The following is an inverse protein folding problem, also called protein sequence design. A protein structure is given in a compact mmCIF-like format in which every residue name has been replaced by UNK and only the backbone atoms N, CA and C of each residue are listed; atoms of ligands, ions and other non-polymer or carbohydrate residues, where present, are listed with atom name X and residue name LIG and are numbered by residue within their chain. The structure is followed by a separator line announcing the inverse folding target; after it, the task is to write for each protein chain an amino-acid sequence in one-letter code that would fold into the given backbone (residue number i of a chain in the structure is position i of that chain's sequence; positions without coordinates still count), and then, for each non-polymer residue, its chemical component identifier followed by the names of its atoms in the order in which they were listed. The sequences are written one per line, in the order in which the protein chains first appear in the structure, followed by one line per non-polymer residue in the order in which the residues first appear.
data_IF_337166597230
#
_entry.id   IF_337166597230
#
_cell.length_a   1.000
_cell.length_b   1.000
_cell.length_c   1.000
_cell.angle_alpha   90.00
_cell.angle_beta   90.00
_cell.angle_gamma   90.00
#
_symmetry.space_group_name_H-M   'P 1'
#
loop_
_entity.id
_entity.type
_entity.pdbx_description
1 polymer ?
#
# COMPACT_ATOMS: atom_id res chain seq x y z
N UNK A 1 -29.07 37.73 -32.62
CA UNK A 1 -28.49 37.20 -31.32
C UNK A 1 -27.87 38.26 -30.69
N UNK A 2 -27.65 38.20 -29.53
CA UNK A 2 -27.06 38.96 -28.53
C UNK A 2 -25.60 39.24 -28.90
N UNK A 3 -24.80 40.24 -29.00
CA UNK A 3 -23.34 39.99 -29.35
C UNK A 3 -22.47 39.07 -28.04
N UNK A 4 -23.30 38.90 -27.01
CA UNK A 4 -23.40 38.37 -25.68
C UNK A 4 -23.11 36.83 -25.78
N UNK A 5 -24.39 36.12 -26.08
CA UNK A 5 -24.62 34.95 -26.67
C UNK A 5 -23.59 34.10 -27.84
N UNK A 6 -23.40 34.84 -28.80
CA UNK A 6 -22.28 34.76 -29.47
C UNK A 6 -21.21 34.36 -28.70
N UNK A 7 -20.54 35.30 -28.27
CA UNK A 7 -19.03 35.64 -27.29
C UNK A 7 -19.34 34.29 -26.48
N UNK A 8 -20.62 33.25 -25.90
CA UNK A 8 -20.26 32.45 -24.91
C UNK A 8 -20.34 31.11 -26.13
N UNK A 9 -21.18 31.06 -26.79
CA UNK A 9 -21.44 30.08 -27.64
C UNK A 9 -20.00 29.66 -28.40
N UNK A 10 -18.99 30.46 -28.91
CA UNK A 10 -17.92 30.62 -29.36
C UNK A 10 -17.42 30.00 -28.35
N UNK A 11 -17.22 30.47 -27.21
CA UNK A 11 -16.27 30.03 -25.79
C UNK A 11 -16.81 28.49 -25.52
N UNK A 12 -17.91 28.09 -25.53
CA UNK A 12 -18.46 26.77 -25.23
C UNK A 12 -17.70 26.23 -26.11
N UNK A 13 -17.55 26.50 -27.87
CA UNK A 13 -17.45 25.72 -28.84
C UNK A 13 -15.70 25.64 -29.20
N UNK A 14 -15.30 26.52 -28.40
CA UNK A 14 -13.64 26.32 -27.93
C UNK A 14 -13.21 25.26 -26.98
N UNK A 15 -14.02 25.21 -26.06
CA UNK A 15 -13.82 24.65 -24.72
C UNK A 15 -13.81 23.34 -25.10
N UNK A 16 -15.22 23.11 -26.27
CA UNK A 16 -15.56 21.82 -26.19
C UNK A 16 -14.16 20.75 -27.55
N UNK A 17 -13.87 22.10 -28.21
CA UNK A 17 -12.44 21.43 -29.23
C UNK A 17 -11.75 21.08 -28.69
N UNK A 18 -10.96 22.24 -27.79
CA UNK A 18 -9.89 21.63 -26.77
C UNK A 18 -10.38 20.39 -25.96
N UNK A 19 -11.46 20.19 -25.23
CA UNK A 19 -11.37 18.90 -24.81
C UNK A 19 -11.95 17.66 -25.46
N UNK A 20 -12.31 17.67 -26.59
CA UNK A 20 -12.06 16.93 -27.74
C UNK A 20 -10.94 16.18 -28.20
N UNK A 21 -9.92 17.47 -28.68
CA UNK A 21 -8.70 17.27 -28.62
C UNK A 21 -7.59 16.39 -27.93
N UNK A 22 -8.24 16.73 -26.29
CA UNK A 22 -7.53 16.29 -25.25
C UNK A 22 -7.89 14.44 -25.19
N UNK A 23 -9.30 14.67 -25.08
CA UNK A 23 -9.68 13.31 -24.84
C UNK A 23 -9.01 12.38 -26.29
N UNK A 24 -9.30 12.89 -27.16
CA UNK A 24 -8.48 12.19 -28.55
C UNK A 24 -7.11 11.48 -28.30
N UNK A 25 -6.12 12.50 -27.93
CA UNK A 25 -4.69 12.52 -27.60
C UNK A 25 -4.64 11.04 -26.43
N UNK A 26 -5.35 11.68 -25.53
CA UNK A 26 -5.77 10.63 -24.40
C UNK A 26 -5.68 9.65 -24.79
N UNK A 27 -6.76 9.45 -25.66
CA UNK A 27 -7.25 7.62 -26.39
C UNK A 27 -6.06 6.94 -27.49
N UNK A 28 -5.56 7.93 -27.97
CA UNK A 28 -4.69 8.05 -29.13
C UNK A 28 -3.26 6.96 -28.29
N UNK A 29 -2.72 8.08 -27.10
CA UNK A 29 -1.53 7.72 -26.01
C UNK A 29 -2.10 6.17 -25.42
N UNK A 30 -3.11 5.96 -25.45
CA UNK A 30 -3.34 4.60 -24.05
C UNK A 30 -3.68 3.52 -24.69
N UNK A 31 -4.10 3.87 -26.24
CA UNK A 31 -4.57 2.80 -27.41
C UNK A 31 -2.76 2.24 -28.04
N UNK A 32 -1.66 2.91 -28.01
CA UNK A 32 -0.88 3.13 -28.46
C UNK A 32 -0.23 2.48 -27.11
N UNK A 33 -0.25 2.23 -26.05
CA UNK A 33 0.11 1.72 -25.13
C UNK A 33 -0.68 0.26 -24.95
N UNK A 34 -1.52 0.10 -25.05
CA UNK A 34 -1.97 -1.21 -24.98
C UNK A 34 -1.94 -2.00 -26.01
N UNK A 35 -1.72 -1.70 -27.23
CA UNK A 35 -1.05 -1.84 -28.27
C UNK A 35 0.16 -2.85 -28.24
N UNK A 36 1.22 -2.04 -27.09
CA UNK A 36 2.37 -2.36 -26.78
C UNK A 36 2.58 -3.70 -25.96
N UNK A 37 1.55 -3.64 -24.97
CA UNK A 37 1.45 -5.03 -24.07
C UNK A 37 1.35 -6.37 -25.02
N UNK A 38 0.94 -6.08 -26.38
CA UNK A 38 1.12 -7.57 -27.40
C UNK A 38 2.36 -7.98 -27.58
N UNK A 39 3.47 -6.93 -27.62
CA UNK A 39 4.81 -7.39 -27.98
C UNK A 39 5.82 -7.54 -26.85
N UNK A 40 5.38 -7.73 -25.52
CA UNK A 40 6.22 -8.47 -24.41
C UNK A 40 5.84 -7.12 -23.24
N UNK A 41 6.89 -7.62 -22.39
CA UNK A 41 6.72 -6.72 -21.05
C UNK A 41 8.87 -5.87 -20.65
N UNK A 42 8.01 -4.69 -20.08
CA UNK A 42 9.48 -4.06 -19.76
C UNK A 42 10.08 -4.56 -18.46
N UNK A 43 11.51 -4.55 -18.60
CA UNK A 43 12.07 -4.90 -17.75
C UNK A 43 12.70 -3.66 -16.75
N UNK A 44 11.71 -3.07 -16.01
CA UNK A 44 11.65 -1.82 -15.19
C UNK A 44 12.87 -2.38 -13.99
N UNK A 45 14.23 -1.88 -13.50
CA UNK A 45 15.18 -1.94 -12.97
C UNK A 45 15.28 -0.63 -11.72
N UNK A 46 15.77 -1.22 -10.81
CA UNK A 46 15.68 -0.08 -9.54
C UNK A 46 17.37 0.02 -9.63
N UNK A 47 17.85 1.31 -9.34
CA UNK A 47 19.16 1.15 -9.27
C UNK A 47 19.38 2.09 -7.94
N UNK A 48 20.19 1.67 -7.34
CA UNK A 48 20.70 2.24 -6.09
C UNK A 48 21.44 3.44 -5.94
N UNK A 49 21.21 4.12 -4.98
CA UNK A 49 22.51 5.96 -5.02
C UNK A 49 23.68 5.79 -5.80
N UNK A 50 24.67 4.44 -5.62
CA UNK A 50 25.53 4.43 -6.61
C UNK A 50 25.48 3.81 -8.19
N UNK A 51 24.11 4.27 -8.61
CA UNK A 51 23.67 3.99 -9.75
C UNK A 51 23.59 2.52 -10.14
N UNK A 52 24.09 1.55 -9.37
CA UNK A 52 24.12 0.12 -9.64
C UNK A 52 22.67 -0.50 -9.61
N UNK A 53 22.53 -1.31 -10.68
CA UNK A 53 21.22 -2.49 -10.68
C UNK A 53 21.14 -2.95 -9.16
N UNK A 54 19.95 -2.63 -8.76
CA UNK A 54 19.90 -3.32 -7.28
C UNK A 54 18.51 -4.31 -7.28
N UNK A 55 17.68 -4.40 -7.81
CA UNK A 55 16.30 -5.18 -7.89
C UNK A 55 15.26 -4.48 -8.87
N UNK A 56 15.07 -5.58 -9.43
CA UNK A 56 13.50 -5.93 -10.29
C UNK A 56 12.48 -5.23 -9.92
N UNK A 57 11.17 -4.77 -10.53
CA UNK A 57 9.71 -4.17 -10.34
C UNK A 57 8.94 -6.00 -10.17
N UNK A 58 9.63 -6.74 -10.97
CA UNK A 58 8.95 -8.01 -11.42
C UNK A 58 10.29 -9.16 -11.03
N UNK A 59 10.99 -9.29 -9.91
CA UNK A 59 12.02 -10.43 -9.71
C UNK A 59 11.92 -11.83 -10.11
N UNK A 60 10.72 -12.44 -9.70
CA UNK A 60 10.03 -13.21 -9.88
C UNK A 60 8.65 -13.89 -11.09
N UNK A 61 8.29 -13.02 -11.96
CA UNK A 61 7.21 -13.19 -12.46
C UNK A 61 7.30 -14.44 -13.46
N UNK A 62 6.70 -15.03 -13.87
CA UNK A 62 6.29 -16.70 -14.45
C UNK A 62 4.96 -15.96 -15.36
N UNK A 63 4.81 -15.81 -16.38
CA UNK A 63 3.77 -15.59 -17.49
C UNK A 63 3.41 -17.03 -17.36
N UNK A 64 2.22 -17.42 -17.14
CA UNK A 64 1.20 -18.81 -17.77
C UNK A 64 0.37 -18.42 -18.84
N UNK A 65 0.07 -19.32 -19.55
CA UNK A 65 -0.80 -19.06 -20.67
C UNK A 65 -2.13 -19.53 -19.82
N UNK A 66 -3.37 -18.71 -19.85
CA UNK A 66 -4.72 -19.03 -19.17
C UNK A 66 -5.11 -20.44 -18.92
N UNK A 67 -4.31 -21.35 -20.35
CA UNK A 67 -5.14 -23.13 -20.06
C UNK A 67 -4.30 -23.82 -19.32
N UNK A 68 -2.70 -23.41 -19.21
CA UNK A 68 -2.26 -23.66 -18.00
C UNK A 68 -2.29 -23.25 -16.52
N UNK A 69 -3.50 -22.40 -15.71
CA UNK A 69 -3.90 -21.67 -14.84
C UNK A 69 -5.67 -23.14 -14.13
N UNK A 70 -5.75 -23.65 -13.40
CA UNK A 70 -6.65 -24.18 -12.63
C UNK A 70 -7.57 -24.05 -13.40
N UNK A 71 -8.94 -24.48 -13.60
CA UNK A 71 -10.03 -24.04 -13.80
C UNK A 71 -10.46 -23.59 -12.80
N UNK A 72 -10.24 -24.63 -11.25
CA UNK A 72 -10.60 -23.67 -10.41
C UNK A 72 -10.35 -22.51 -9.16
N UNK A 73 -9.45 -22.43 -10.09
CA UNK A 73 -8.61 -20.68 -9.43
C UNK A 73 -9.48 -19.57 -10.41
N UNK A 74 -9.68 -20.33 -11.84
CA UNK A 74 -10.12 -19.12 -12.53
C UNK A 74 -11.83 -18.76 -12.43
N UNK A 75 -12.43 -20.26 -11.99
CA UNK A 75 -13.59 -19.67 -11.56
C UNK A 75 -13.76 -19.31 -9.81
N UNK A 76 -12.79 -19.63 -9.41
CA UNK A 76 -12.59 -18.57 -7.71
C UNK A 76 -12.69 -17.39 -7.91
N UNK A 77 -11.60 -16.96 -8.71
CA UNK A 77 -11.55 -15.23 -9.29
C UNK A 77 -12.79 -14.73 -9.79
N UNK A 78 -13.17 -15.26 -10.79
CA UNK A 78 -14.77 -14.82 -11.27
C UNK A 78 -15.34 -14.53 -10.20
N UNK A 79 -15.58 -16.10 -9.67
CA UNK A 79 -16.88 -15.76 -8.79
C UNK A 79 -16.74 -14.37 -7.54
N UNK A 80 -15.22 -13.97 -6.76
CA UNK A 80 -15.39 -13.18 -5.98
C UNK A 80 -15.03 -11.70 -6.55
N UNK A 81 -14.24 -11.82 -7.04
CA UNK A 81 -13.96 -10.32 -8.27
C UNK A 81 -15.28 -9.82 -9.14
N UNK A 82 -15.27 -10.60 -10.16
CA UNK A 82 -16.33 -10.37 -11.08
C UNK A 82 -17.20 -11.73 -12.07
N UNK A 83 -18.06 -11.83 -11.32
CA UNK A 83 -18.75 -13.26 -11.83
C UNK A 83 -19.89 -12.60 -12.95
N UNK A 84 -19.92 -11.43 -13.61
CA UNK A 84 -20.64 -11.15 -14.99
C UNK A 84 -18.95 -10.83 -15.92
N UNK A 85 -18.17 -11.49 -15.45
CA UNK A 85 -16.87 -10.97 -16.35
C UNK A 85 -16.71 -10.98 -17.69
N UNK A 86 -17.35 -11.98 -18.41
CA UNK A 86 -18.08 -12.68 -19.93
C UNK A 86 -19.25 -11.84 -20.38
N UNK A 87 -20.43 -11.05 -19.64
CA UNK A 87 -21.19 -10.58 -20.08
C UNK A 87 -21.72 -9.09 -19.83
N UNK A 88 -20.66 -8.12 -19.67
CA UNK A 88 -20.15 -6.65 -19.87
C UNK A 88 -19.00 -6.52 -20.79
N UNK A 89 -19.00 -5.48 -20.67
CA UNK A 89 -18.04 -4.60 -21.26
C UNK A 89 -17.18 -3.35 -20.95
N UNK A 90 -15.98 -3.32 -20.24
CA UNK A 90 -15.40 -2.95 -19.53
C UNK A 90 -15.73 -2.65 -18.11
N UNK A 91 -17.00 -1.85 -17.99
CA UNK A 91 -17.69 -1.81 -16.53
C UNK A 91 -18.74 -2.55 -16.90
N UNK A 92 -19.53 -3.04 -15.63
CA UNK A 92 -20.74 -3.77 -15.31
C UNK A 92 -21.69 -2.68 -14.56
N UNK A 93 -22.76 -1.92 -15.34
CA UNK A 93 -23.51 -1.04 -14.98
C UNK A 93 -24.56 -1.69 -13.62
N UNK A 94 -24.75 -3.18 -14.15
CA UNK A 94 -25.56 -4.00 -13.11
C UNK A 94 -25.09 -4.09 -11.80
N UNK A 95 -23.96 -4.32 -12.07
CA UNK A 95 -22.91 -4.87 -10.77
C UNK A 95 -23.16 -3.23 -9.84
N UNK A 96 -22.71 -2.23 -10.30
CA UNK A 96 -22.46 -0.85 -9.55
C UNK A 96 -23.93 -0.39 -9.70
N UNK A 97 -25.09 -0.75 -9.60
CA UNK A 97 -26.21 0.01 -9.43
C UNK A 97 -26.21 -1.45 -8.46
N UNK A 98 -26.06 -2.79 -7.99
CA UNK A 98 -26.13 -3.88 -7.18
C UNK A 98 -25.15 -2.95 -5.77
N UNK A 99 -24.14 -2.50 -5.84
CA UNK A 99 -23.04 -2.27 -4.96
C UNK A 99 -23.69 -1.25 -4.55
N UNK A 100 -24.31 -0.06 -5.06
CA UNK A 100 -25.16 1.14 -4.63
C UNK A 100 -26.04 0.60 -3.69
N UNK A 101 -26.96 -0.29 -4.15
CA UNK A 101 -27.98 -0.74 -3.62
C UNK A 101 -27.38 -1.39 -1.74
N UNK A 102 -26.84 -2.17 -2.12
CA UNK A 102 -26.26 -2.88 -0.89
C UNK A 102 -25.56 -1.87 0.07
N UNK A 103 -24.67 -0.91 -0.23
CA UNK A 103 -24.15 -0.26 0.63
C UNK A 103 -25.00 0.94 1.32
N UNK A 104 -26.07 1.07 0.69
CA UNK A 104 -27.44 2.03 1.57
C UNK A 104 -28.12 1.21 2.68
N UNK A 105 -27.68 -0.22 2.49
CA UNK A 105 -28.53 -1.02 3.32
C UNK A 105 -27.59 -1.73 4.26
N UNK A 106 -26.14 -2.05 4.04
CA UNK A 106 -25.48 -3.04 4.89
C UNK A 106 -23.99 -1.72 5.08
N UNK A 107 -23.35 -2.01 6.55
CA UNK A 107 -22.43 -1.32 6.42
C UNK A 107 -20.54 -1.77 6.17
N UNK A 108 -21.05 -2.52 5.16
CA UNK A 108 -20.15 -3.61 4.10
C UNK A 108 -20.00 -2.82 2.84
N UNK A 109 -18.72 -2.42 2.22
CA UNK A 109 -18.15 -1.82 1.12
C UNK A 109 -18.18 -3.08 0.19
N UNK A 110 -19.42 -3.04 -0.64
CA UNK A 110 -19.18 -4.08 -1.71
C UNK A 110 -18.32 -3.70 -2.93
N UNK A 111 -17.39 -3.76 -3.38
CA UNK A 111 -16.24 -3.39 -4.48
C UNK A 111 -17.37 -3.18 -5.98
N UNK A 112 -17.81 -2.80 -6.28
CA UNK A 112 -18.43 -2.40 -7.36
C UNK A 112 -17.56 -3.14 -8.66
N UNK A 113 -16.33 -2.86 -8.76
CA UNK A 113 -15.10 -2.91 -9.57
C UNK A 113 -14.89 -3.73 -10.49
N UNK A 114 -14.53 -4.15 -12.03
CA UNK A 114 -14.93 -5.25 -12.72
C UNK A 114 -13.67 -5.35 -13.07
N UNK A 115 -13.07 -6.69 -13.13
CA UNK A 115 -11.43 -7.48 -13.43
C UNK A 115 -10.84 -6.68 -14.20
N UNK A 116 -11.29 -5.97 -15.42
CA UNK A 116 -10.94 -5.23 -16.18
C UNK A 116 -10.75 -3.72 -15.95
N UNK A 117 -11.34 -3.16 -15.21
CA UNK A 117 -10.94 -2.09 -14.22
C UNK A 117 -10.29 -2.13 -13.26
N UNK A 118 -10.26 -3.33 -12.20
CA UNK A 118 -8.71 -3.80 -11.67
C UNK A 118 -7.25 -3.74 -12.38
N UNK A 119 -7.79 -4.26 -13.78
CA UNK A 119 -6.65 -4.54 -14.29
C UNK A 119 -5.95 -3.24 -15.15
N UNK A 120 -7.02 -2.17 -15.70
CA UNK A 120 -6.73 -0.84 -15.90
C UNK A 120 -6.11 -0.18 -15.25
N UNK A 121 -6.71 -0.27 -13.33
CA UNK A 121 -6.07 0.16 -12.89
C UNK A 121 -4.55 -0.06 -11.81
N UNK A 122 -3.60 -1.49 -12.23
CA UNK A 122 -2.48 -2.07 -12.06
C UNK A 122 -1.73 -1.44 -13.21
N UNK A 123 -2.15 -1.64 -14.59
CA UNK A 123 -1.43 -1.15 -15.38
C UNK A 123 -1.16 0.00 -16.07
N UNK A 124 -1.97 1.18 -15.74
CA UNK A 124 -2.32 2.42 -16.05
C UNK A 124 -2.40 3.56 -15.59
N UNK A 125 -2.44 3.30 -13.97
CA UNK A 125 -3.20 4.52 -13.31
C UNK A 125 -2.14 4.27 -11.75
N UNK A 126 -2.08 5.94 -11.14
CA UNK A 126 -1.36 5.52 -9.99
C UNK A 126 -2.74 4.83 -8.91
N UNK A 127 -2.26 4.23 -7.77
CA UNK A 127 -3.28 4.02 -6.66
C UNK A 127 -3.97 5.02 -5.80
N UNK A 128 -3.90 6.59 -5.74
CA UNK A 128 -3.91 7.77 -5.70
C UNK A 128 -5.47 7.94 -5.69
N UNK A 129 -6.17 7.81 -4.80
CA UNK A 129 -7.83 7.20 -4.53
C UNK A 129 -8.42 8.72 -4.62
N UNK A 130 -8.83 9.30 -6.38
CA UNK A 130 -9.77 10.28 -6.59
C UNK A 130 -10.97 9.51 -7.75
N UNK A 131 -12.04 10.47 -8.01
CA UNK A 131 -12.85 10.84 -8.58
C UNK A 131 -12.66 10.44 -9.88
N UNK A 132 -11.77 11.41 -10.16
CA UNK A 132 -10.94 11.77 -11.70
C UNK A 132 -10.51 10.48 -12.55
N UNK A 133 -9.47 9.79 -11.09
CA UNK A 133 -9.07 8.55 -11.53
C UNK A 133 -10.15 7.17 -11.83
N UNK A 134 -11.22 7.25 -11.06
CA UNK A 134 -11.97 6.29 -11.45
C UNK A 134 -12.57 6.17 -12.34
N UNK A 135 -13.00 7.31 -13.08
CA UNK A 135 -13.39 7.81 -14.61
C UNK A 135 -12.47 7.42 -15.44
N UNK A 136 -11.19 7.88 -15.21
CA UNK A 136 -10.24 7.37 -16.01
C UNK A 136 -10.26 5.76 -16.19
N UNK A 137 -10.24 5.25 -15.35
CA UNK A 137 -10.26 3.85 -15.18
C UNK A 137 -11.43 2.62 -15.72
N UNK A 138 -12.44 3.51 -15.90
CA UNK A 138 -13.59 2.92 -16.44
C UNK A 138 -13.28 3.19 -17.94
N UNK A 139 -13.01 4.50 -18.76
CA UNK A 139 -12.79 4.46 -20.16
C UNK A 139 -11.11 3.82 -20.24
N UNK A 140 -10.24 3.73 -19.28
CA UNK A 140 -9.05 2.29 -19.59
C UNK A 140 -9.78 0.67 -19.72
N UNK A 141 -10.57 0.55 -18.87
CA UNK A 141 -11.40 -0.53 -19.26
C UNK A 141 -11.76 -1.11 -20.88
N UNK A 142 -12.74 0.24 -21.29
CA UNK A 142 -13.62 -0.29 -22.11
C UNK A 142 -12.67 -0.45 -23.47
N UNK A 143 -11.34 0.80 -23.55
CA UNK A 143 -10.09 0.48 -24.46
C UNK A 143 -9.62 -1.05 -24.36
N UNK A 144 -9.26 -1.53 -23.30
CA UNK A 144 -8.79 -2.89 -23.25
C UNK A 144 -9.30 -3.94 -24.01
N UNK A 145 -10.87 -3.74 -23.60
CA UNK A 145 -11.78 -5.12 -24.69
C UNK A 145 -12.14 -4.13 -25.87
N UNK A 146 -12.02 -3.17 -25.94
CA UNK A 146 -11.97 -3.15 -27.41
C UNK A 146 -11.16 -3.51 -28.31
N UNK A 147 -9.73 -3.72 -28.01
CA UNK A 147 -8.54 -4.51 -28.30
C UNK A 147 -8.24 -5.81 -28.21
N UNK A 148 -8.09 -6.19 -26.89
CA UNK A 148 -7.92 -7.24 -25.73
C UNK A 148 -9.26 -8.49 -25.78
N UNK A 149 -9.45 -9.51 -26.00
CA UNK A 149 -10.42 -10.52 -25.71
C UNK A 149 -10.60 -10.69 -24.61
N UNK A 150 -11.84 -11.06 -23.95
CA UNK A 150 -11.91 -11.68 -22.30
C UNK A 150 -10.84 -12.50 -22.02
N UNK A 151 -10.37 -13.17 -22.87
CA UNK A 151 -9.47 -14.54 -22.06
C UNK A 151 -7.76 -13.64 -21.98
N UNK A 152 -7.52 -12.86 -22.91
CA UNK A 152 -6.35 -12.08 -23.16
C UNK A 152 -6.69 -11.55 -21.60
N UNK A 153 -7.29 -10.09 -21.40
CA UNK A 153 -7.38 -9.46 -20.11
C UNK A 153 -7.45 -10.39 -18.70
N UNK A 154 -7.94 -11.52 -18.87
CA UNK A 154 -8.23 -12.29 -17.66
C UNK A 154 -7.02 -13.37 -17.57
N UNK A 155 -5.81 -13.41 -18.37
CA UNK A 155 -4.89 -14.08 -18.41
C UNK A 155 -4.22 -12.90 -18.18
N UNK A 156 -3.87 -11.66 -18.37
CA UNK A 156 -3.16 -10.69 -18.29
C UNK A 156 -3.75 -10.29 -16.85
N UNK A 157 -4.88 -10.10 -16.21
CA UNK A 157 -5.25 -10.46 -14.85
C UNK A 157 -4.69 -10.88 -14.20
N UNK A 158 -4.68 -12.58 -14.52
CA UNK A 158 -4.05 -13.58 -13.24
C UNK A 158 -2.45 -13.84 -13.33
N UNK A 159 -1.93 -12.94 -14.09
CA UNK A 159 -0.05 -13.20 -14.49
C UNK A 159 0.94 -11.33 -13.66
N UNK A 160 -0.44 -10.66 -13.71
CA UNK A 160 0.19 -9.09 -13.32
C UNK A 160 -0.38 -8.73 -11.82
N UNK A 161 -1.52 -9.62 -10.96
CA UNK A 161 -2.03 -9.02 -9.86
C UNK A 161 -1.30 -9.68 -8.53
N UNK A 162 -1.11 -8.72 -7.73
CA UNK A 162 -0.09 -8.76 -6.81
C UNK A 162 -1.03 -9.61 -5.37
N UNK A 163 -0.10 -10.75 -5.08
CA UNK A 163 -0.64 -11.38 -4.02
C UNK A 163 -0.11 -12.11 -2.75
N UNK A 164 0.56 -10.91 -2.70
CA UNK A 164 1.82 -10.96 -1.41
C UNK A 164 3.04 -11.28 -1.85
N UNK A 165 3.87 -10.20 -0.16
CA UNK A 165 5.34 -10.60 -0.34
C UNK A 165 6.19 -10.71 -1.48
N UNK A 166 5.69 -9.55 -2.36
CA UNK A 166 6.41 -9.08 -3.61
C UNK A 166 6.37 -10.77 -4.57
N UNK A 167 5.16 -11.51 -4.47
CA UNK A 167 4.81 -12.16 -5.15
C UNK A 167 3.66 -11.44 -6.42
N UNK A 168 3.89 -11.26 -7.62
CA UNK A 168 2.84 -11.21 -8.75
C UNK A 168 2.40 -12.00 -9.57
N UNK A 169 1.29 -12.42 -9.81
CA UNK A 169 0.95 -13.36 -10.46
C UNK A 169 0.69 -14.40 -9.77
N UNK A 170 -0.59 -15.64 -10.41
CA UNK A 170 -1.02 -16.88 -9.60
C UNK A 170 0.04 -18.09 -9.58
N UNK A 171 1.05 -17.90 -10.76
CA UNK A 171 2.14 -18.86 -10.77
C UNK A 171 3.13 -18.74 -9.79
N UNK A 172 3.56 -17.58 -9.52
CA UNK A 172 4.63 -17.13 -8.61
C UNK A 172 3.95 -17.30 -7.08
N UNK A 173 2.74 -17.31 -7.00
CA UNK A 173 2.12 -17.65 -5.70
C UNK A 173 1.72 -18.96 -5.59
N UNK A 174 1.67 -19.35 -6.18
CA UNK A 174 1.18 -21.10 -6.54
C UNK A 174 2.97 -22.12 -5.98
N UNK A 175 3.85 -20.93 -6.82
CA UNK A 175 5.52 -22.13 -6.53
C UNK A 175 5.68 -21.48 -5.19
N UNK A 176 4.94 -20.40 -4.64
CA UNK A 176 5.47 -19.49 -3.49
C UNK A 176 5.14 -20.62 -2.14
N UNK A 177 4.03 -20.71 -2.09
CA UNK A 177 2.80 -21.04 -1.27
C UNK A 177 2.51 -22.67 -1.14
N UNK A 178 2.80 -23.30 -2.35
CA UNK A 178 2.39 -24.76 -2.27
C UNK A 178 3.48 -25.65 -3.24
N UNK A 179 4.46 -24.82 -3.78
CA UNK A 179 5.32 -25.80 -4.08
C UNK A 179 4.99 -26.44 -5.96
N UNK A 180 3.86 -25.86 -6.41
CA UNK A 180 3.71 -26.62 -7.64
C UNK A 180 2.88 -25.57 -8.50
N UNK A 181 2.95 -26.02 -10.36
CA UNK A 181 2.20 -24.88 -10.98
C UNK A 181 0.99 -24.64 -10.38
N UNK A 182 0.45 -23.64 -10.57
CA UNK A 182 -1.02 -23.23 -10.69
C UNK A 182 -1.96 -24.07 -11.32
N UNK A 183 -1.47 -24.94 -12.69
CA UNK A 183 -2.45 -25.89 -13.31
C UNK A 183 -3.20 -27.08 -11.88
N UNK A 184 -2.01 -27.15 -11.03
CA UNK A 184 -2.33 -28.45 -10.37
C UNK A 184 -2.98 -27.75 -8.53
N UNK A 185 -3.53 -26.77 -8.43
CA UNK A 185 -4.02 -26.23 -7.78
C UNK A 185 -5.40 -26.75 -7.50
N UNK A 186 -5.88 -26.89 -6.01
CA UNK A 186 -7.07 -28.11 -5.48
C UNK A 186 -8.37 -26.48 -5.39
N UNK A 187 -8.92 -27.07 -5.13
CA UNK A 187 -10.64 -26.00 -4.66
C UNK A 187 -10.03 -25.08 -3.60
N UNK A 188 -9.77 -25.86 -2.84
CA UNK A 188 -9.12 -25.53 -1.49
C UNK A 188 -8.30 -23.81 -1.54
N UNK A 189 -6.97 -24.29 -2.49
CA UNK A 189 -5.48 -23.72 -2.46
C UNK A 189 -6.10 -22.75 -3.94
N UNK A 190 -7.10 -22.87 -4.58
CA UNK A 190 -7.80 -22.15 -5.85
C UNK A 190 -8.71 -20.94 -4.96
N UNK A 191 -9.28 -20.71 -4.05
CA UNK A 191 -10.01 -20.43 -3.14
C UNK A 191 -9.31 -19.33 -2.30
N UNK A 192 -7.68 -20.07 -1.84
CA UNK A 192 -7.19 -18.86 -0.87
C UNK A 192 -6.36 -18.36 -1.95
N UNK A 193 -5.87 -18.55 -2.56
CA UNK A 193 -5.29 -17.38 -3.63
C UNK A 193 -5.97 -16.38 -4.13
N UNK A 194 -7.50 -16.74 -4.87
CA UNK A 194 -8.49 -15.46 -4.81
C UNK A 194 -8.93 -14.58 -3.94
N UNK A 195 -8.90 -15.40 -2.81
CA UNK A 195 -9.25 -14.73 -1.31
C UNK A 195 -8.33 -13.44 -1.14
N UNK A 196 -7.20 -13.76 -1.59
CA UNK A 196 -6.10 -12.54 -1.45
C UNK A 196 -6.29 -11.23 -2.15
N UNK A 197 -6.82 -11.41 -3.45
CA UNK A 197 -7.01 -10.16 -3.58
C UNK A 197 -7.15 -9.11 -3.21
N UNK A 198 -8.32 -9.11 -2.86
CA UNK A 198 -9.08 -8.20 -1.54
C UNK A 198 -7.94 -7.21 -0.88
N UNK A 199 -6.86 -8.21 -0.46
CA UNK A 199 -6.15 -7.59 0.97
C UNK A 199 -4.67 -8.34 1.09
N UNK A 200 -3.90 -8.34 -0.07
CA UNK A 200 -2.81 -9.26 -0.53
C UNK A 200 -1.58 -9.12 1.07
N UNK A 201 -1.36 -8.33 1.40
CA UNK A 201 -0.58 -7.76 3.04
C UNK A 201 -1.51 -8.31 3.54
N UNK A 202 -2.79 -7.89 4.24
CA UNK A 202 -3.01 -8.31 5.36
C UNK A 202 -3.74 -9.59 5.83
N UNK A 203 -3.36 -10.24 4.49
CA UNK A 203 -4.21 -11.90 4.39
C UNK A 203 -3.14 -12.80 4.16
N UNK A 204 -1.89 -11.83 4.22
CA UNK A 204 -0.73 -12.62 3.50
C UNK A 204 -0.67 -14.37 4.57
N UNK A 205 -0.96 -15.36 3.56
CA UNK A 205 -1.20 -16.77 3.99
C UNK A 205 0.53 -16.77 5.38
N UNK A 206 1.54 -16.23 5.35
CA UNK A 206 2.69 -16.66 5.83
C UNK A 206 2.46 -15.43 7.55
N UNK A 207 1.99 -14.56 7.66
CA UNK A 207 1.63 -13.97 8.93
C UNK A 207 -0.03 -13.81 9.52
N UNK A 208 -0.53 -14.11 8.82
CA UNK A 208 -2.40 -14.42 8.66
C UNK A 208 -2.92 -15.46 8.09
N UNK A 209 -2.41 -16.53 8.12
CA UNK A 209 -3.28 -18.07 7.58
C UNK A 209 -4.80 -17.80 7.81
N UNK A 210 -5.21 -17.50 9.35
CA UNK A 210 -6.52 -17.77 9.62
C UNK A 210 -7.38 -17.05 9.19
N UNK A 211 -6.97 -15.58 8.98
CA UNK A 211 -7.85 -14.97 7.82
C UNK A 211 -7.99 -15.00 6.92
N UNK A 212 -6.84 -15.75 6.00
CA UNK A 212 -6.57 -15.95 4.86
C UNK A 212 -7.66 -16.97 4.42
N UNK A 213 -7.74 -18.00 5.53
CA UNK A 213 -8.54 -18.87 4.98
C UNK A 213 -9.93 -18.96 5.59
N UNK A 214 -10.53 -17.89 6.68
CA UNK A 214 -11.81 -17.21 6.54
C UNK A 214 -12.48 -16.65 5.39
N UNK A 215 -11.27 -15.76 4.76
CA UNK A 215 -11.18 -15.30 3.68
C UNK A 215 -12.32 -16.30 2.16
N UNK A 216 -10.95 -17.22 2.19
CA UNK A 216 -11.17 -18.38 1.22
C UNK A 216 -12.43 -19.08 1.13
N UNK A 217 -13.57 -19.42 2.64
CA UNK A 217 -14.77 -20.09 2.69
C UNK A 217 -15.70 -19.03 2.18
N UNK A 218 -15.20 -17.82 2.18
CA UNK A 218 -15.95 -16.65 1.14
C UNK A 218 -16.53 -16.74 -0.14
N UNK A 219 -14.89 -17.25 -0.43
CA UNK A 219 -14.66 -17.58 -2.14
C UNK A 219 -15.63 -18.67 -2.21
N UNK A 220 -15.58 -19.83 -1.66
CA UNK A 220 -16.07 -21.28 -1.67
C UNK A 220 -17.52 -20.91 -1.45
N UNK A 221 -18.14 -19.97 -0.88
CA UNK A 221 -19.48 -19.91 -0.36
C UNK A 221 -19.80 -19.00 -2.04
N UNK A 222 -19.38 -18.15 -2.35
CA UNK A 222 -19.25 -17.65 -3.36
C UNK A 222 -19.55 -18.12 -5.02
N UNK A 223 -18.54 -19.45 -4.70
CA UNK A 223 -18.54 -19.96 -6.32
C UNK A 223 -19.67 -21.43 -6.27
N UNK A 224 -20.34 -21.47 -4.90
CA UNK A 224 -21.54 -22.59 -4.81
C UNK A 224 -23.01 -21.29 -5.23
N UNK A 225 -22.64 -20.43 -4.65
CA UNK A 225 -24.38 -19.17 -4.89
C UNK A 225 -24.26 -18.80 -6.23
N UNK A 226 -23.18 -18.88 -7.00
CA UNK A 226 -22.99 -19.30 -8.75
C UNK A 226 -23.14 -20.42 -9.60
N UNK A 227 -23.30 -21.45 -8.97
CA UNK A 227 -23.38 -22.80 -9.61
C UNK A 227 -21.84 -23.22 -9.91
N UNK A 228 -20.93 -22.67 -9.52
CA UNK A 228 -19.57 -22.88 -9.92
C UNK A 228 -19.29 -24.46 -9.34
N UNK A 229 -19.71 -24.64 -8.23
CA UNK A 229 -19.04 -25.67 -7.24
C UNK A 229 -20.60 -26.54 -6.42
N UNK A 230 -20.35 -27.43 -6.24
CA UNK A 230 -21.64 -28.56 -5.32
C UNK A 230 -21.35 -27.94 -4.17
N UNK A 231 -22.17 -28.38 -2.71
CA UNK A 231 -22.33 -27.95 -1.97
C UNK A 231 -21.23 -28.85 -1.42
N UNK A 232 -21.25 -30.27 -1.82
CA UNK A 232 -20.58 -31.38 -1.21
C UNK A 232 -18.63 -30.71 -1.96
N UNK A 233 -18.21 -30.39 -2.56
CA UNK A 233 -17.08 -29.82 -3.08
C UNK A 233 -16.82 -29.02 -1.86
N UNK A 234 -17.85 -28.09 -1.34
CA UNK A 234 -17.51 -26.89 -0.17
C UNK A 234 -16.83 -27.12 0.80
N UNK A 235 -17.75 -28.43 1.55
CA UNK A 235 -17.42 -29.29 2.26
C UNK A 235 -16.55 -30.06 2.31
N UNK A 236 -15.83 -30.51 1.24
CA UNK A 236 -14.52 -31.10 1.09
C UNK A 236 -13.67 -30.26 0.95
N UNK A 237 -13.51 -28.93 0.15
CA UNK A 237 -12.76 -27.92 0.49
C UNK A 237 -12.31 -26.97 1.74
N UNK A 238 -13.24 -27.18 2.31
CA UNK A 238 -13.27 -26.90 3.86
C UNK A 238 -12.61 -27.60 4.63
N UNK A 239 -12.62 -28.66 4.34
CA UNK A 239 -12.11 -29.77 5.15
C UNK A 239 -10.60 -29.96 4.63
N UNK A 240 -10.09 -29.66 3.72
CA UNK A 240 -9.19 -29.83 2.88
C UNK A 240 -8.18 -29.30 3.77
N UNK A 241 -6.90 -30.43 3.77
CA UNK A 241 -5.75 -29.38 4.52
C UNK A 241 -4.50 -29.53 3.80
N UNK A 242 -3.90 -28.19 3.55
CA UNK A 242 -2.84 -28.07 2.62
C UNK A 242 -1.33 -27.10 3.46
N UNK A 243 -0.83 -27.57 3.41
CA UNK A 243 0.67 -27.06 4.28
C UNK A 243 1.31 -25.80 3.35
N UNK A 244 0.81 -24.37 3.97
CA UNK A 244 1.76 -23.30 3.36
C UNK A 244 3.28 -23.49 3.46
N UNK A 245 3.97 -23.42 2.39
CA UNK A 245 5.70 -23.51 2.59
C UNK A 245 5.89 -22.36 3.20
N UNK A 246 7.46 -22.26 4.07
CA UNK A 246 7.52 -21.23 4.53
C UNK A 246 8.12 -19.98 3.67
N UNK A 247 8.30 -19.11 3.74
CA UNK A 247 9.01 -18.24 2.53
C UNK A 247 9.92 -18.09 2.69
N UNK A 248 10.29 -17.70 0.88
CA UNK A 248 11.39 -18.02 0.68
C UNK A 248 12.40 -17.04 0.99
N UNK A 249 13.38 -17.55 2.08
CA UNK A 249 14.03 -16.46 2.87
C UNK A 249 15.37 -16.19 1.28
N UNK A 250 15.34 -16.09 0.18
CA UNK A 250 16.23 -15.49 -0.76
C UNK A 250 15.75 -14.15 -1.18
N UNK A 251 16.73 -13.81 -2.28
CA UNK A 251 16.86 -12.72 -2.89
C UNK A 251 15.71 -11.53 -2.60
N UNK A 252 14.24 -12.03 -2.41
CA UNK A 252 12.87 -10.89 -2.00
C UNK A 252 12.96 -10.44 -0.73
N UNK A 253 13.48 -11.64 0.09
CA UNK A 253 13.31 -11.45 2.02
C UNK A 253 14.58 -10.12 2.03
N UNK A 254 15.39 -10.36 1.30
CA UNK A 254 16.79 -9.11 1.38
C UNK A 254 16.00 -7.86 1.04
N UNK A 255 16.17 -6.73 1.75
CA UNK A 255 15.78 -5.58 1.39
C UNK A 255 14.50 -5.36 1.38
N UNK A 256 13.62 -6.63 1.68
CA UNK A 256 12.16 -6.88 1.13
C UNK A 256 10.99 -5.37 1.96
N UNK A 257 11.12 -4.59 2.51
CA UNK A 257 10.51 -3.61 3.44
C UNK A 257 10.70 -2.55 2.11
N UNK A 258 12.54 -2.14 1.79
CA UNK A 258 12.83 -1.13 0.73
C UNK A 258 12.12 -1.36 -0.31
N UNK A 259 12.32 -2.45 -0.73
CA UNK A 259 11.71 -2.76 -2.08
C UNK A 259 10.42 -2.93 -2.55
N UNK A 260 9.61 -3.25 -1.76
CA UNK A 260 8.41 -3.19 -1.68
C UNK A 260 7.73 -1.66 -1.29
N UNK A 261 8.60 -0.91 -0.68
CA UNK A 261 8.24 0.44 -0.57
C UNK A 261 8.31 1.42 -1.93
N UNK A 262 9.34 0.65 -2.45
CA UNK A 262 10.04 1.68 -3.65
C UNK A 262 9.20 1.31 -4.41
N UNK A 263 8.85 -0.08 -4.97
CA UNK A 263 7.65 -0.53 -6.06
C UNK A 263 6.34 0.42 -5.66
N UNK A 264 5.67 0.14 -4.87
CA UNK A 264 4.71 0.82 -4.36
C UNK A 264 4.82 2.40 -4.69
N UNK A 265 5.51 3.07 -4.07
CA UNK A 265 5.96 4.91 -4.13
C UNK A 265 6.20 4.81 -5.46
N UNK A 266 7.01 3.94 -7.13
CA UNK A 266 6.87 3.92 -8.30
C UNK A 266 5.38 3.92 -8.67
N UNK A 267 5.00 3.02 -8.37
CA UNK A 267 3.34 3.25 -8.70
C UNK A 267 2.38 4.15 -8.55
N UNK A 268 2.40 4.94 -7.37
CA UNK A 268 2.33 5.45 -7.31
C UNK A 268 2.07 6.89 -7.51
N UNK A 269 3.51 7.00 -7.64
CA UNK A 269 4.13 8.27 -8.39
C UNK A 269 4.04 8.39 -10.16
N UNK A 270 4.54 7.59 -10.69
CA UNK A 270 4.21 7.51 -12.18
C UNK A 270 2.82 6.72 -12.64
N UNK A 271 2.65 5.87 -12.04
CA UNK A 271 1.25 5.09 -12.40
C UNK A 271 1.78 3.65 -12.87
N UNK A 272 0.48 2.64 -13.40
CA UNK A 272 0.62 1.23 -13.45
C UNK A 272 1.81 0.77 -14.46
N UNK A 273 2.38 -0.57 -14.40
CA UNK A 273 3.24 -1.22 -14.88
C UNK A 273 3.79 -1.10 -16.52
N UNK A 274 3.46 -0.23 -17.48
CA UNK A 274 3.22 -0.46 -18.42
C UNK A 274 4.55 0.21 -19.19
N UNK A 275 5.02 0.07 -20.03
CA UNK A 275 6.21 -0.38 -20.47
C UNK A 275 6.88 1.10 -20.98
N UNK A 276 8.14 1.52 -20.45
CA UNK A 276 9.66 1.02 -20.54
C UNK A 276 10.29 0.33 -19.73
N UNK A 277 11.32 -0.25 -20.23
CA UNK A 277 12.52 -0.96 -19.31
C UNK A 277 13.02 0.18 -18.27
N UNK A 278 12.27 0.78 -17.83
CA UNK A 278 12.73 2.17 -16.75
C UNK A 278 13.84 2.05 -15.91
N UNK A 279 15.11 3.06 -15.74
CA UNK A 279 15.79 2.83 -15.04
C UNK A 279 15.88 3.47 -13.87
N UNK A 280 15.27 3.07 -12.86
CA UNK A 280 14.34 3.84 -11.67
C UNK A 280 15.84 3.79 -10.77
N UNK A 281 16.41 5.24 -10.62
CA UNK A 281 16.86 5.54 -9.41
C UNK A 281 16.41 6.21 -8.22
N UNK A 282 17.28 5.11 -7.48
CA UNK A 282 16.50 5.65 -5.78
C UNK A 282 17.94 5.91 -5.04
N UNK A 283 17.50 6.66 -3.86
CA UNK A 283 18.36 7.24 -2.92
C UNK A 283 18.60 5.96 -1.74
N UNK A 284 18.64 4.89 -1.96
CA UNK A 284 18.68 3.96 -1.07
C UNK A 284 19.98 3.21 -1.06
N UNK A 285 21.14 3.46 -0.42
CA UNK A 285 22.15 2.87 0.00
C UNK A 285 22.32 1.30 0.34
N UNK A 286 22.48 -0.11 -0.81
CA UNK A 286 22.59 -0.98 -0.05
C UNK A 286 23.40 -1.40 1.37
N UNK A 287 24.48 -0.74 1.36
CA UNK A 287 25.43 -1.18 2.49
C UNK A 287 24.60 -0.64 3.81
N UNK A 288 24.07 0.61 3.28
CA UNK A 288 23.37 1.34 4.97
C UNK A 288 21.77 0.27 5.18
N UNK A 289 21.17 -0.34 3.75
CA UNK A 289 20.02 -1.30 4.19
C UNK A 289 21.00 -2.32 4.96
N UNK A 290 21.67 -2.83 4.60
CA UNK A 290 22.17 -4.20 5.36
C UNK A 290 22.70 -3.64 6.62
N UNK A 291 22.86 -2.47 6.80
CA UNK A 291 23.40 -2.17 7.98
C UNK A 291 22.43 -1.69 9.14
N UNK A 292 21.09 -1.26 8.84
CA UNK A 292 19.78 -1.29 9.26
C UNK A 292 18.98 -2.35 9.53
N UNK A 293 19.20 -3.11 8.94
CA UNK A 293 18.32 -4.78 9.03
C UNK A 293 19.06 -5.36 10.41
N UNK A 294 21.03 -5.33 9.88
CA UNK A 294 21.67 -5.87 11.07
C UNK A 294 21.42 -5.07 12.46
N UNK A 295 21.34 -4.12 12.54
CA UNK A 295 20.32 -2.84 13.72
C UNK A 295 19.26 -3.33 14.91
N UNK A 296 18.48 -3.02 13.67
CA UNK A 296 17.04 -3.98 14.00
C UNK A 296 16.55 -5.47 14.65
N UNK A 297 17.58 -6.21 14.03
CA UNK A 297 17.65 -7.67 14.29
C UNK A 297 18.24 -7.43 15.81
N UNK A 298 19.69 -7.08 15.61
CA UNK A 298 20.54 -7.16 16.69
C UNK A 298 19.86 -6.50 18.09
N UNK A 299 19.21 -5.64 17.81
CA UNK A 299 18.43 -5.03 18.74
C UNK A 299 17.44 -5.47 19.60
N UNK A 300 16.53 -6.48 18.52
CA UNK A 300 15.39 -7.01 18.95
C UNK A 300 15.70 -8.51 19.81
N UNK A 301 17.18 -8.84 19.16
CA UNK A 301 17.64 -9.91 19.56
C UNK A 301 18.46 -9.69 21.33
N UNK A 302 18.72 -8.63 21.59
CA UNK A 302 19.42 -8.28 22.50
C UNK A 302 18.11 -7.74 23.91
N UNK A 303 16.85 -7.77 23.38
CA UNK A 303 15.73 -7.20 24.40
C UNK A 303 15.21 -8.58 24.38
N UNK A 304 15.21 -9.96 23.40
CA UNK A 304 14.50 -11.14 24.12
C UNK A 304 13.15 -11.24 24.14
N UNK A 305 12.52 -10.54 23.81
CA UNK A 305 10.94 -10.91 23.78
C UNK A 305 10.84 -10.89 22.25
N UNK A 306 9.47 -12.01 22.56
CA UNK A 306 8.68 -12.63 21.34
C UNK A 306 7.85 -11.31 21.03
N UNK A 307 7.68 -11.82 19.66
CA UNK A 307 6.56 -10.94 19.29
C UNK A 307 6.72 -9.15 19.21
N UNK A 308 7.97 -8.94 19.54
CA UNK A 308 8.23 -7.32 19.36
C UNK A 308 8.56 -7.01 18.11
N UNK A 309 8.25 -6.57 17.89
CA UNK A 309 8.60 -5.66 16.71
C UNK A 309 9.52 -4.08 16.21
N UNK A 310 9.79 -3.97 15.29
CA UNK A 310 10.67 -2.29 15.41
C UNK A 310 10.30 -2.11 13.82
N UNK A 311 10.82 -0.56 13.76
CA UNK A 311 11.15 0.13 12.29
C UNK A 311 11.99 1.06 12.30
N UNK A 312 12.45 1.42 11.47
CA UNK A 312 13.77 1.96 11.21
C UNK A 312 13.72 3.03 9.96
N UNK A 313 14.09 4.06 9.73
CA UNK A 313 14.14 5.14 8.53
C UNK A 313 15.54 5.89 8.77
N UNK A 314 16.35 5.37 7.82
CA UNK A 314 17.69 6.46 8.41
C UNK A 314 17.43 7.69 6.90
N UNK A 315 17.76 8.69 7.28
CA UNK A 315 17.37 10.30 6.16
C UNK A 315 18.77 10.83 6.02
N UNK A 316 19.05 11.40 5.19
CA UNK A 316 20.39 12.33 4.96
C UNK A 316 19.65 13.63 4.96
N UNK A 317 19.82 14.17 6.17
CA UNK A 317 19.51 15.70 7.02
C UNK A 317 19.32 16.80 6.37
N UNK A 318 20.66 16.46 5.23
CA UNK A 318 20.87 17.79 4.32
C UNK A 318 19.60 17.58 2.89
N UNK A 319 19.29 16.74 2.25
CA UNK A 319 18.36 16.54 0.83
C UNK A 319 17.14 15.96 1.51
N UNK A 320 16.89 15.44 2.63
CA UNK A 320 15.80 14.59 2.96
C UNK A 320 15.63 13.31 2.42
N UNK A 321 16.91 13.14 1.88
CA UNK A 321 16.32 11.14 1.20
C UNK A 321 16.37 10.17 1.89
N UNK A 322 15.68 9.50 1.79
CA UNK A 322 15.34 7.84 2.41
C UNK A 322 16.47 7.43 2.16
N UNK A 323 17.91 6.92 3.18
CA UNK A 323 18.73 6.06 2.68
C UNK A 323 18.66 4.39 2.68
N UNK A 324 17.78 4.16 3.68
CA UNK A 324 17.49 3.07 4.24
C UNK A 324 16.39 3.08 5.33
N UNK A 325 15.55 1.90 5.15
CA UNK A 325 14.32 1.12 5.77
C UNK A 325 13.93 0.20 5.97
N UNK A 326 13.52 -0.27 7.30
CA UNK A 326 13.03 -1.49 8.16
C UNK A 326 11.85 -1.34 8.29
N UNK A 327 10.92 -2.18 7.89
CA UNK A 327 9.02 -2.33 8.40
C UNK A 327 9.17 -3.41 9.60
N UNK A 328 10.02 -3.95 10.07
CA UNK A 328 9.63 -5.19 11.00
C UNK A 328 11.26 -5.64 11.20
N UNK A 329 10.20 -6.63 12.46
CA UNK A 329 11.22 -7.49 12.94
C UNK A 329 11.85 -8.83 11.89
N UNK A 330 11.30 -8.81 11.09
CA UNK A 330 11.36 -10.51 10.02
C UNK A 330 10.71 -9.67 8.69
N UNK A 331 11.23 -9.85 7.43
CA UNK A 331 9.90 -9.42 6.49
C UNK A 331 9.44 -10.96 6.43
N UNK A 332 10.15 -12.17 5.82
CA UNK A 332 9.79 -13.75 5.88
C UNK A 332 9.00 -13.77 6.65
N UNK A 333 8.56 -13.54 7.97
CA UNK A 333 7.73 -13.99 8.94
C UNK A 333 6.31 -12.66 8.85
N UNK A 334 6.53 -11.66 8.48
CA UNK A 334 5.30 -10.13 8.29
C UNK A 334 5.88 -9.27 7.48
N UNK A 335 4.87 -8.77 6.08
CA UNK A 335 5.61 -7.79 4.96
C UNK A 335 4.87 -7.06 5.50
N UNK A 336 4.00 -6.58 6.77
CA UNK A 336 3.26 -5.52 6.90
C UNK A 336 4.63 -4.40 7.27
N UNK A 337 4.40 -3.29 6.21
CA UNK A 337 5.91 -2.31 6.61
C UNK A 337 5.42 -1.04 7.72
N UNK A 338 6.18 -1.22 9.12
CA UNK A 338 5.23 -0.35 10.27
C UNK A 338 6.34 1.09 9.61
N UNK A 339 7.29 1.38 9.32
CA UNK A 339 8.09 1.95 8.73
C UNK A 339 7.03 3.28 8.25
N UNK A 340 5.84 2.79 7.66
CA UNK A 340 5.41 3.95 6.51
C UNK A 340 3.55 3.62 6.62
N UNK A 341 3.36 2.31 7.32
CA UNK A 341 2.04 2.27 7.30
C UNK A 341 1.21 2.44 9.07
N UNK A 342 2.06 2.21 10.10
CA UNK A 342 1.76 2.22 11.45
C UNK A 342 1.47 3.42 12.15
N UNK A 343 0.48 3.67 12.22
CA UNK A 343 0.12 4.96 12.90
C UNK A 343 0.46 4.78 14.38
N UNK A 344 1.38 5.41 15.35
CA UNK A 344 1.68 5.00 16.54
C UNK A 344 1.33 6.44 17.32
N UNK A 345 1.13 7.09 18.43
CA UNK A 345 1.27 7.73 19.34
C UNK A 345 3.03 8.38 19.46
N UNK A 346 3.46 9.73 18.96
CA UNK A 346 4.71 9.56 19.07
C UNK A 346 5.17 9.87 20.57
N UNK A 347 4.48 10.26 21.55
CA UNK A 347 5.05 10.52 22.81
C UNK A 347 5.65 11.49 23.00
N UNK A 348 6.78 11.50 23.92
CA UNK A 348 7.86 12.88 23.98
C UNK A 348 8.34 12.81 22.78
N UNK A 349 8.64 12.29 21.95
CA UNK A 349 9.17 12.86 20.56
C UNK A 349 8.45 13.85 19.73
N UNK A 350 7.09 14.52 20.24
CA UNK A 350 6.33 15.39 19.89
C UNK A 350 6.85 16.97 20.38
N UNK A 351 7.82 16.59 21.98
CA UNK A 351 8.31 17.83 22.92
C UNK A 351 9.32 18.62 22.03
N UNK A 352 9.70 18.16 20.81
CA UNK A 352 10.37 18.82 20.41
C UNK A 352 10.42 20.03 20.01
N UNK A 353 8.67 20.11 19.04
CA UNK A 353 8.09 21.26 18.03
C UNK A 353 7.12 22.14 19.42
N UNK A 354 7.20 21.75 20.75
CA UNK A 354 7.03 22.67 21.54
C UNK A 354 7.85 23.43 22.09
N UNK A 355 8.85 23.02 22.20
CA UNK A 355 10.36 23.68 22.83
C UNK A 355 10.55 24.73 21.20
N UNK A 356 10.59 24.16 20.25
CA UNK A 356 10.93 24.99 19.37
C UNK A 356 10.07 26.44 19.07
N UNK A 357 9.15 26.09 18.78
CA UNK A 357 7.75 26.96 18.88
C UNK A 357 8.00 27.94 20.57
N UNK A 358 8.54 27.50 21.52
CA UNK A 358 8.83 28.66 22.58
C UNK A 358 9.85 29.29 21.55
N UNK A 359 11.59 29.05 21.58
CA UNK A 359 12.27 29.95 21.00
C UNK A 359 11.76 30.33 19.88
N UNK A 360 11.09 30.42 19.31
CA UNK A 360 10.33 31.31 18.10
C UNK A 360 9.81 32.23 18.53
N UNK A 361 9.27 32.50 19.98
CA UNK A 361 8.65 33.51 20.81
C UNK A 361 9.17 33.73 21.64
N UNK A 362 10.47 33.67 21.61
CA UNK A 362 11.72 34.95 22.38
C UNK A 362 12.12 33.86 24.17
N UNK A 363 11.81 32.94 24.07
CA UNK A 363 12.47 31.87 24.73
C UNK A 363 13.98 31.03 24.61
N UNK A 364 14.29 31.27 25.85
CA UNK A 364 15.75 30.66 25.47
C UNK A 364 16.21 29.42 26.28
N UNK A 365 17.29 28.67 26.04
CA UNK A 365 17.64 27.73 26.88
C UNK A 365 17.44 28.03 28.61
N UNK A 366 18.00 29.06 28.90
CA UNK A 366 18.20 29.70 30.02
C UNK A 366 16.94 30.05 30.94
N UNK A 367 15.80 30.55 30.06
CA UNK A 367 14.91 30.45 30.57
C UNK A 367 14.01 29.66 31.40
N UNK A 368 13.69 30.01 32.80
CA UNK A 368 13.14 29.26 33.73
C UNK A 368 11.38 28.86 33.63
N UNK A 369 10.95 27.96 34.11
CA UNK A 369 9.87 27.79 34.08
C UNK A 369 9.93 27.55 35.82
N UNK A 370 8.81 27.93 36.06
CA UNK A 370 8.14 27.82 37.49
C UNK A 370 6.63 27.01 37.91
N UNK A 371 6.68 26.78 39.37
CA UNK A 371 5.21 25.99 39.68
C UNK A 371 4.71 24.73 38.87
N UNK A 372 5.83 24.08 38.37
CA UNK A 372 5.64 23.02 37.73
C UNK A 372 4.99 22.26 38.59
N UNK A 373 4.93 22.09 39.67
CA UNK A 373 4.29 21.05 40.93
C UNK A 373 2.89 21.13 40.71
N UNK A 374 2.08 22.70 40.33
CA UNK A 374 0.66 23.16 40.05
C UNK A 374 0.05 22.07 38.82
N UNK A 375 0.98 21.77 37.92
CA UNK A 375 0.99 21.72 36.43
C UNK A 375 0.46 20.20 36.25
N UNK A 376 -0.81 20.03 35.96
CA UNK A 376 -1.67 18.49 35.56
C UNK A 376 -0.62 17.80 34.54
N UNK A 377 0.23 17.13 34.38
CA UNK A 377 0.92 16.51 33.15
C UNK A 377 -0.20 16.11 32.44
N UNK A 378 -0.32 16.38 30.78
CA UNK A 378 -1.46 15.50 29.56
C UNK A 378 -0.62 14.49 29.37
N UNK A 379 -1.33 13.19 30.00
CA UNK A 379 -0.78 11.92 29.44
C UNK A 379 -0.37 10.54 30.13
N UNK A 380 0.10 9.80 29.84
CA UNK A 380 0.24 8.80 30.44
C UNK A 380 1.61 8.98 31.85
N UNK A 381 1.76 8.36 32.99
CA UNK A 381 2.97 8.23 33.64
C UNK A 381 4.56 8.64 32.96
N UNK A 382 5.08 9.68 34.04
CA UNK A 382 6.44 9.83 33.46
C UNK A 382 7.05 8.65 33.16
N UNK A 383 8.17 8.48 32.28
CA UNK A 383 9.34 7.48 32.13
C UNK A 383 10.38 7.88 33.20
N UNK A 384 10.40 7.32 34.20
CA UNK A 384 11.47 7.40 35.16
C UNK A 384 12.24 6.79 35.05
N UNK A 385 13.66 7.71 34.58
CA UNK A 385 15.07 6.45 34.57
C UNK A 385 15.20 6.18 36.18
N UNK A 386 16.23 5.52 36.33
CA UNK A 386 15.96 4.82 37.45
C UNK A 386 16.48 5.85 38.44
N UNK A 387 17.01 7.01 38.26
CA UNK A 387 18.07 7.77 39.51
C UNK A 387 17.28 9.08 39.41
N UNK A 388 15.84 9.27 38.60
CA UNK A 388 14.81 10.45 38.73
C UNK A 388 13.76 10.26 39.45
N UNK A 389 13.68 10.17 40.98
CA UNK A 389 12.97 10.50 42.26
C UNK A 389 12.31 11.53 41.99
N UNK A 390 12.71 13.10 41.49
CA UNK A 390 12.30 14.19 41.79
C UNK A 390 11.91 15.45 40.39
N UNK A 391 10.46 15.62 40.13
CA UNK A 391 10.47 16.41 39.65
C UNK A 391 10.27 17.61 39.94
N UNK A 392 11.69 18.95 39.59
CA UNK A 392 11.69 20.00 40.12
C UNK A 392 10.99 21.04 39.92
N UNK A 393 10.10 21.66 40.95
CA UNK A 393 9.14 22.93 40.49
C UNK A 393 9.55 23.98 39.88
N UNK A 394 10.99 24.19 39.85
CA UNK A 394 11.61 25.14 38.50
C UNK A 394 12.77 24.37 37.94
N UNK A 395 12.95 24.83 36.74
CA UNK A 395 14.03 24.58 35.59
C UNK A 395 13.96 25.06 34.45
N UNK A 396 15.01 25.06 33.62
CA UNK A 396 15.45 25.66 33.07
C UNK A 396 14.56 25.18 31.58
N UNK A 397 14.56 25.53 30.68
CA UNK A 397 14.32 25.02 29.08
C UNK A 397 15.08 23.94 28.81
N UNK A 398 16.05 24.17 28.82
CA UNK A 398 17.16 23.48 28.34
C UNK A 398 17.17 22.14 29.49
N UNK A 399 17.44 21.99 30.50
CA UNK A 399 17.19 20.83 31.73
C UNK A 399 15.65 20.10 31.14
N UNK A 400 15.16 20.78 31.00
CA UNK A 400 13.39 20.19 31.02
C UNK A 400 13.23 19.68 29.34
N UNK A 401 14.27 20.07 28.36
CA UNK A 401 13.80 19.27 27.04
C UNK A 401 15.21 18.24 27.58
N UNK A 402 16.40 18.44 28.15
CA UNK A 402 17.12 16.83 28.32
C UNK A 402 16.45 16.11 28.95
N UNK A 403 15.66 16.41 30.02
CA UNK A 403 15.01 15.26 31.05
C UNK A 403 13.81 14.96 30.38
N UNK A 404 13.41 15.40 29.16
CA UNK A 404 11.98 15.09 28.53
C UNK A 404 10.78 15.43 29.97
N UNK A 405 10.99 16.71 30.44
CA UNK A 405 10.32 16.80 31.67
C UNK A 405 8.72 17.18 31.07
N UNK A 406 7.39 16.45 31.42
CA UNK A 406 6.17 16.30 31.19
C UNK A 406 5.65 17.66 31.81
N UNK A 407 5.69 17.86 32.99
CA UNK A 407 4.82 19.29 33.24
C UNK A 407 5.57 20.51 32.67
N UNK A 408 7.17 20.55 32.31
CA UNK A 408 7.54 21.62 31.85
C UNK A 408 7.16 21.77 30.35
N UNK A 409 6.66 20.56 29.54
CA UNK A 409 6.45 20.76 28.45
C UNK A 409 4.87 20.98 28.31
N UNK A 410 4.03 20.87 29.36
CA UNK A 410 2.58 21.37 29.29
C UNK A 410 2.64 22.86 29.74
N UNK A 411 3.65 22.91 30.81
CA UNK A 411 3.31 24.29 31.12
C UNK A 411 3.67 25.20 30.07
N UNK A 412 4.66 25.00 29.16
CA UNK A 412 5.07 25.35 27.58
C UNK A 412 4.48 26.25 26.96
N UNK A 413 3.43 24.42 26.64
CA UNK A 413 2.30 24.66 25.54
C UNK A 413 1.06 25.63 26.51
N UNK A 414 1.19 25.36 27.61
CA UNK A 414 0.27 26.82 28.22
C UNK A 414 0.30 27.88 27.63
N UNK A 415 1.77 28.30 28.00
CA UNK A 415 2.25 29.82 28.03
C UNK A 415 2.33 29.86 26.69
N UNK A 416 2.57 29.47 25.81
CA UNK A 416 3.13 29.73 24.15
C UNK A 416 1.52 29.55 23.40
N UNK A 417 0.25 28.99 23.67
CA UNK A 417 -0.24 28.45 23.25
C UNK A 417 -0.45 27.15 21.93
N UNK A 418 -1.34 26.33 21.65
CA UNK A 418 -1.18 25.05 21.16
C UNK A 418 -1.50 25.37 19.70
N UNK A 419 -2.01 26.61 19.11
CA UNK A 419 -1.62 27.54 17.49
C UNK A 419 -0.28 27.14 17.11
N UNK A 420 0.82 27.51 17.49
CA UNK A 420 2.02 27.99 17.35
C UNK A 420 2.45 26.11 17.31
N UNK A 421 2.60 25.47 18.15
CA UNK A 421 2.89 24.36 18.38
C UNK A 421 2.46 23.51 16.89
N UNK A 422 1.14 23.47 17.23
CA UNK A 422 -0.08 23.12 15.97
C UNK A 422 1.01 23.75 14.43
N UNK A 423 0.98 24.79 14.17
CA UNK A 423 1.49 25.47 13.09
C UNK A 423 2.95 24.72 12.93
N UNK A 424 4.05 25.15 13.57
CA UNK A 424 5.29 24.66 13.53
C UNK A 424 5.21 22.86 13.12
N UNK A 425 4.24 22.28 13.71
CA UNK A 425 4.42 20.56 13.58
C UNK A 425 3.97 20.78 11.98
N UNK A 426 2.88 21.33 11.57
CA UNK A 426 2.25 21.03 10.15
C UNK A 426 3.12 21.73 9.45
N UNK A 427 3.91 23.08 9.39
CA UNK A 427 5.12 22.89 8.34
C UNK A 427 6.06 21.97 8.19
N UNK A 428 6.66 21.24 9.24
CA UNK A 428 7.37 19.85 8.57
C UNK A 428 6.85 18.92 8.50
N UNK A 429 5.49 18.72 8.09
CA UNK A 429 4.47 17.71 7.70
C UNK A 429 3.96 16.67 8.40
N UNK A 430 3.73 17.17 9.51
CA UNK A 430 3.08 16.75 10.60
C UNK A 430 1.55 16.74 10.99
N UNK A 431 0.22 15.78 9.96
CA UNK A 431 -0.53 16.09 10.00
C UNK A 431 -1.58 15.46 10.87
N UNK A 432 -2.79 15.77 11.51
CA UNK A 432 -4.29 14.94 12.05
C UNK A 432 -4.32 13.83 11.46
N UNK A 433 -4.30 12.87 11.17
CA UNK A 433 -5.01 11.77 10.26
C UNK A 433 -6.53 11.11 10.96
#
# INVERSE_FOLDING_TARGET
MNPWLRRIVAAAYVLLVIASAVVIVWTMKHTLAIHRLRRGVGDTVFLSADGKPWFRMDERRRDVPIGEIAPALREAVLAIEDHRFYRHVGIDPIGVARAAARNVTRDSTEGGSTITQQLARTLFLSNRRTWGRKIQEAGLAVLLELQLSKEQIFELYLNRIYLSGGMYGVEATSQALFGKPSKSLTLAEAALIAGLIKAPSALSPWSNLDEARARSHLVLARMHDQGFISETDVAAAKRARFRIRPYPRGGEAKHGYAKDYLRQLFRDRFGGDHPPDWQVHTTFVPALQDAAERAVADGLRRLGRRGLEAALVAVDPRTGDVLAMVGGSDYAETQYNRAVRSHRQPGSAFKPFVYAAALERGWSPVSVLENLSGIAPLGPEEWKPRNASYSPDTITLRQAFFESNNRAASSLQQKIGARAVIALAGDVGLEDQ
#
